data_IF_581521024827
#
_entry.id   IF_581521024827
#
_cell.length_a   1.000
_cell.length_b   1.000
_cell.length_c   1.000
_cell.angle_alpha   90.00
_cell.angle_beta   90.00
_cell.angle_gamma   90.00
#
_symmetry.space_group_name_H-M   'P 1'
#
loop_
_entity.id
_entity.type
_entity.pdbx_description
1 polymer ?
#
# COMPACT_ATOMS: atom_id res chain seq x y z
N UNK A 1 -22.70 -27.42 -7.67
CA UNK A 1 -23.14 -26.74 -8.64
C UNK A 1 -22.05 -25.37 -8.60
N UNK A 2 -21.89 -25.42 -9.95
CA UNK A 2 -20.49 -24.04 -9.95
C UNK A 2 -21.67 -23.24 -9.45
N UNK A 3 -21.55 -22.59 -8.77
CA UNK A 3 -21.55 -20.72 -8.42
C UNK A 3 -20.69 -19.86 -8.54
N UNK A 4 -21.44 -19.24 -9.39
CA UNK A 4 -20.63 -17.78 -10.25
C UNK A 4 -19.84 -16.90 -9.14
N UNK A 5 -20.47 -16.81 -8.00
CA UNK A 5 -20.29 -15.86 -6.70
C UNK A 5 -20.64 -17.05 -5.90
N UNK A 6 -19.88 -16.59 -4.86
CA UNK A 6 -19.21 -16.95 -3.56
C UNK A 6 -18.97 -16.40 -2.20
N UNK A 7 -19.61 -16.53 -1.08
CA UNK A 7 -19.42 -16.05 0.06
C UNK A 7 -18.53 -16.96 0.86
N UNK A 8 -17.33 -16.24 1.27
CA UNK A 8 -16.19 -17.05 2.36
C UNK A 8 -16.15 -16.49 3.30
N UNK A 9 -15.39 -17.07 4.85
CA UNK A 9 -14.79 -15.95 5.81
C UNK A 9 -13.82 -14.56 4.65
N UNK A 10 -13.17 -14.80 4.46
CA UNK A 10 -11.75 -13.93 3.64
C UNK A 10 -13.08 -13.31 2.82
N UNK A 11 -13.48 -13.58 2.03
CA UNK A 11 -14.44 -12.43 1.25
C UNK A 11 -15.59 -11.31 2.29
N UNK A 12 -15.88 -12.01 3.16
CA UNK A 12 -16.90 -11.34 4.07
C UNK A 12 -15.46 -10.11 4.96
N UNK A 13 -14.81 -10.36 5.56
CA UNK A 13 -13.97 -9.63 5.88
C UNK A 13 -13.53 -8.37 5.03
N UNK A 14 -13.48 -8.51 3.95
CA UNK A 14 -12.53 -7.81 2.77
C UNK A 14 -14.43 -6.96 1.94
N UNK A 15 -15.23 -7.50 2.36
CA UNK A 15 -16.73 -7.07 1.96
C UNK A 15 -16.76 -6.06 2.78
N UNK A 16 -16.66 -6.65 4.08
CA UNK A 16 -16.82 -5.48 5.55
C UNK A 16 -15.91 -4.43 5.37
N UNK A 17 -14.34 -4.27 5.06
CA UNK A 17 -13.90 -3.40 4.74
C UNK A 17 -14.12 -2.37 3.77
N UNK A 18 -14.97 -3.27 2.29
CA UNK A 18 -15.31 -1.63 1.26
C UNK A 18 -16.60 -1.13 1.68
N UNK A 19 -17.23 -1.95 2.84
CA UNK A 19 -18.71 -1.01 3.62
C UNK A 19 -18.21 -0.10 4.40
N UNK A 20 -16.80 -0.54 4.97
CA UNK A 20 -16.66 0.72 5.66
C UNK A 20 -16.35 1.61 4.96
N UNK A 21 -15.12 1.53 4.37
CA UNK A 21 -14.34 3.01 3.32
C UNK A 21 -15.71 3.25 2.61
N UNK A 22 -16.34 2.70 1.80
CA UNK A 22 -17.70 3.55 1.61
C UNK A 22 -18.46 4.14 2.39
N UNK A 23 -18.35 4.02 3.41
CA UNK A 23 -19.66 4.69 4.17
C UNK A 23 -18.59 6.04 4.32
N UNK A 24 -17.32 5.62 5.00
CA UNK A 24 -16.72 7.09 5.20
C UNK A 24 -16.25 7.86 4.06
N UNK A 25 -16.04 7.12 2.86
CA UNK A 25 -15.73 7.90 1.96
C UNK A 25 -16.79 8.31 0.95
N UNK A 26 -17.82 8.00 1.00
CA UNK A 26 -19.11 8.82 0.54
C UNK A 26 -19.82 10.25 1.47
N UNK A 27 -19.61 9.41 2.67
CA UNK A 27 -20.01 10.88 3.89
C UNK A 27 -19.22 12.14 3.39
N UNK A 28 -17.76 11.78 3.42
CA UNK A 28 -16.83 12.54 3.26
C UNK A 28 -16.72 13.30 1.96
N UNK A 29 -17.16 12.48 0.96
CA UNK A 29 -17.63 13.19 -0.62
C UNK A 29 -18.61 14.42 -0.47
N UNK A 30 -19.68 13.77 0.17
CA UNK A 30 -21.55 14.50 -0.44
C UNK A 30 -20.83 15.86 0.61
N UNK A 31 -19.89 16.08 1.85
CA UNK A 31 -19.84 17.64 2.60
C UNK A 31 -18.35 18.00 1.71
N UNK A 32 -17.26 17.34 1.45
CA UNK A 32 -15.84 17.99 0.55
C UNK A 32 -16.36 18.79 -0.72
N UNK A 33 -17.41 18.10 -1.85
CA UNK A 33 -17.79 18.29 -2.55
C UNK A 33 -19.08 19.26 -2.53
N UNK A 34 -19.46 20.12 -1.52
CA UNK A 34 -20.85 20.61 -1.54
C UNK A 34 -20.91 21.91 -2.49
N UNK A 35 -20.42 22.69 -2.73
CA UNK A 35 -19.86 23.69 -3.84
C UNK A 35 -19.04 23.38 -5.03
N UNK A 36 -19.15 22.20 -5.68
CA UNK A 36 -18.89 21.66 -6.81
C UNK A 36 -19.98 21.01 -7.68
N UNK A 37 -20.14 22.36 -8.62
CA UNK A 37 -21.14 21.76 -10.15
C UNK A 37 -21.18 20.45 -10.28
N UNK A 38 -19.95 19.61 -10.71
CA UNK A 38 -20.20 18.19 -11.19
C UNK A 38 -20.00 17.16 -9.65
N UNK A 39 -20.24 17.47 -8.75
CA UNK A 39 -20.74 16.34 -7.54
C UNK A 39 -21.50 15.40 -7.75
N UNK A 40 -22.80 15.80 -8.52
CA UNK A 40 -23.40 14.02 -9.00
C UNK A 40 -22.70 13.16 -10.38
N UNK A 41 -21.54 13.63 -10.78
CA UNK A 41 -21.36 12.72 -11.74
C UNK A 41 -20.17 12.19 -11.02
N UNK A 42 -19.60 13.03 -9.93
CA UNK A 42 -18.54 12.21 -8.91
C UNK A 42 -18.87 11.26 -7.96
N UNK A 43 -20.44 11.85 -7.43
CA UNK A 43 -21.30 10.56 -6.68
C UNK A 43 -21.37 8.94 -7.56
N UNK A 44 -22.01 9.74 -8.70
CA UNK A 44 -22.22 8.30 -9.38
C UNK A 44 -20.59 7.40 -10.01
N UNK A 45 -19.76 7.92 -10.34
CA UNK A 45 -18.87 7.30 -10.48
C UNK A 45 -17.96 6.57 -9.13
N UNK A 46 -18.14 6.90 -8.13
CA UNK A 46 -17.75 6.67 -6.64
C UNK A 46 -18.57 5.19 -6.79
N UNK A 47 -19.85 5.58 -6.81
CA UNK A 47 -20.77 4.50 -6.42
C UNK A 47 -20.26 3.10 -7.37
N UNK A 48 -20.20 3.60 -8.72
CA UNK A 48 -20.19 2.55 -10.00
C UNK A 48 -18.29 1.91 -10.01
N UNK A 49 -17.42 2.04 -8.79
CA UNK A 49 -16.17 1.68 -8.72
C UNK A 49 -16.35 0.91 -7.25
N UNK A 50 -17.34 1.54 -6.33
CA UNK A 50 -17.64 0.71 -5.19
C UNK A 50 -18.20 -0.24 -5.84
N UNK A 51 -19.38 -0.52 -6.32
CA UNK A 51 -20.13 -1.75 -6.97
C UNK A 51 -19.28 -2.74 -7.71
N UNK A 52 -18.15 -2.14 -8.54
CA UNK A 52 -17.36 -3.09 -9.27
C UNK A 52 -16.35 -3.50 -8.58
N UNK A 53 -15.72 -3.00 -7.14
CA UNK A 53 -15.22 -3.70 -6.37
C UNK A 53 -16.03 -4.66 -5.47
N UNK A 54 -17.62 -4.65 -5.08
CA UNK A 54 -17.57 -5.83 -4.49
C UNK A 54 -18.55 -6.88 -5.14
N UNK A 55 -18.53 -6.66 -6.55
CA UNK A 55 -18.96 -7.43 -7.90
C UNK A 55 -17.84 -8.61 -7.77
N UNK A 56 -16.37 -8.16 -8.18
CA UNK A 56 -15.12 -8.43 -8.08
C UNK A 56 -14.56 -9.22 -6.82
N UNK A 57 -15.10 -8.99 -5.67
CA UNK A 57 -14.69 -9.84 -4.43
C UNK A 57 -15.84 -10.93 -4.60
N UNK A 58 -17.19 -10.94 -4.83
CA UNK A 58 -18.20 -11.50 -4.72
C UNK A 58 -17.73 -12.62 -6.13
N UNK A 59 -17.05 -12.30 -7.08
CA UNK A 59 -16.57 -13.59 -8.28
C UNK A 59 -15.90 -14.63 -7.79
N UNK A 60 -16.66 -15.55 -8.13
CA UNK A 60 -16.06 -17.19 -8.45
C UNK A 60 -15.62 -17.99 -9.40
N UNK A 61 -15.54 -16.97 -10.53
CA UNK A 61 -15.59 -17.27 -11.78
C UNK A 61 -14.41 -16.75 -12.10
N UNK A 62 -12.78 -16.77 -12.93
CA UNK A 62 -12.22 -16.23 -13.75
C UNK A 62 -12.41 -14.85 -14.30
N UNK A 63 -13.55 -15.29 -15.38
CA UNK A 63 -14.10 -13.98 -16.48
C UNK A 63 -14.62 -13.26 -15.74
N UNK A 64 -15.46 -13.54 -14.75
CA UNK A 64 -16.14 -12.42 -14.10
C UNK A 64 -15.16 -11.76 -12.81
N UNK A 65 -14.40 -12.28 -12.47
CA UNK A 65 -13.77 -11.54 -11.84
C UNK A 65 -12.45 -10.62 -12.61
N UNK A 66 -12.40 -11.25 -13.78
CA UNK A 66 -11.75 -10.27 -14.76
C UNK A 66 -12.52 -9.21 -15.40
N UNK A 67 -13.60 -8.82 -15.72
CA UNK A 67 -14.75 -8.07 -16.06
C UNK A 67 -14.64 -7.32 -15.05
N UNK A 68 -14.98 -7.70 -13.49
CA UNK A 68 -14.89 -7.06 -12.25
C UNK A 68 -13.91 -5.84 -12.26
N UNK A 69 -12.54 -6.58 -12.38
CA UNK A 69 -11.07 -5.84 -12.47
C UNK A 69 -10.84 -4.77 -13.45
N UNK A 70 -11.09 -4.92 -14.26
CA UNK A 70 -11.71 -4.13 -15.92
C UNK A 70 -13.16 -3.19 -15.32
N UNK A 71 -13.42 -3.24 -14.89
CA UNK A 71 -15.07 -2.36 -14.27
C UNK A 71 -14.59 -1.62 -13.15
N UNK A 72 -13.46 -1.76 -12.77
CA UNK A 72 -13.02 -0.92 -11.50
C UNK A 72 -11.80 0.03 -12.05
N UNK A 73 -11.42 -0.74 -13.09
CA UNK A 73 -10.42 0.42 -14.02
C UNK A 73 -10.97 1.18 -14.76
N UNK A 74 -11.94 0.97 -15.29
CA UNK A 74 -12.55 2.17 -16.47
C UNK A 74 -13.52 3.24 -15.28
N UNK A 75 -14.51 2.70 -13.88
CA UNK A 75 -15.28 3.85 -13.06
C UNK A 75 -14.13 4.49 -13.02
N UNK A 76 -12.09 4.18 -12.07
CA UNK A 76 -12.28 4.35 -11.59
C UNK A 76 -11.36 6.01 -12.48
N UNK A 77 -11.15 5.79 -13.42
CA UNK A 77 -10.62 6.76 -14.30
C UNK A 77 -11.11 8.11 -14.83
N UNK A 78 -12.76 7.89 -14.53
CA UNK A 78 -13.63 8.86 -14.61
C UNK A 78 -13.95 9.40 -12.77
N UNK A 79 -12.76 9.32 -11.94
CA UNK A 79 -12.94 9.84 -10.75
C UNK A 79 -11.38 10.74 -10.84
N UNK A 80 -10.48 9.89 -11.73
CA UNK A 80 -8.97 10.65 -12.05
C UNK A 80 -9.16 12.27 -12.87
N UNK A 81 -10.43 11.97 -13.81
CA UNK A 81 -10.50 12.70 -14.59
C UNK A 81 -11.67 13.52 -14.01
N UNK A 82 -11.85 14.14 -12.71
CA UNK A 82 -12.70 15.03 -12.24
C UNK A 82 -12.64 16.30 -12.86
N UNK A 83 -11.10 17.14 -13.12
CA UNK A 83 -10.87 17.81 -13.46
C UNK A 83 -10.23 18.08 -14.92
N UNK A 84 -10.62 17.50 -15.90
CA UNK A 84 -10.05 17.30 -17.33
C UNK A 84 -9.53 18.03 -17.66
N UNK A 85 -9.90 19.50 -17.44
CA UNK A 85 -8.86 20.34 -17.83
C UNK A 85 -7.15 20.63 -17.72
N UNK A 86 -7.10 19.88 -16.37
CA UNK A 86 -5.40 20.13 -15.93
C UNK A 86 -4.63 19.02 -16.85
N UNK A 87 -3.86 19.52 -17.07
CA UNK A 87 -2.43 18.85 -18.08
C UNK A 87 -1.77 17.34 -17.08
N UNK A 88 -1.97 17.85 -15.77
CA UNK A 88 -1.46 16.67 -14.93
C UNK A 88 -2.37 15.85 -14.62
N UNK A 89 -3.41 16.46 -14.43
CA UNK A 89 -4.89 15.15 -14.25
C UNK A 89 -4.52 14.40 -15.32
N UNK A 90 -4.60 14.80 -16.12
CA UNK A 90 -4.11 13.56 -17.96
C UNK A 90 -3.57 13.26 -17.93
N UNK A 91 -2.73 13.68 -17.62
CA UNK A 91 -1.04 12.74 -17.65
C UNK A 91 -1.33 11.80 -16.53
N UNK A 92 -1.94 11.99 -15.57
CA UNK A 92 -1.51 10.65 -14.09
C UNK A 92 -3.00 9.45 -14.52
N UNK A 93 -3.73 10.16 -14.95
CA UNK A 93 -4.84 9.19 -16.03
C UNK A 93 -4.25 8.12 -16.84
N UNK A 94 -3.64 9.02 -17.43
CA UNK A 94 -3.06 8.38 -19.13
C UNK A 94 -1.50 7.06 -18.78
N UNK A 95 -1.24 7.74 -17.43
CA UNK A 95 -0.13 6.19 -17.14
C UNK A 95 -1.14 5.64 -16.16
N UNK A 96 -1.95 5.76 -15.43
CA UNK A 96 -2.79 4.64 -14.57
C UNK A 96 -3.42 3.95 -15.69
N UNK A 97 -4.12 4.30 -16.96
CA UNK A 97 -4.56 3.93 -17.93
C UNK A 97 -3.80 2.70 -18.67
N UNK A 98 -2.51 2.72 -18.89
CA UNK A 98 -1.39 1.90 -19.60
C UNK A 98 -0.86 1.15 -18.73
N UNK A 99 -1.22 1.53 -16.85
CA UNK A 99 -0.54 0.34 -15.92
C UNK A 99 -1.46 -0.58 -16.05
N UNK A 100 -2.85 0.04 -15.66
CA UNK A 100 -3.89 -1.12 -15.81
C UNK A 100 -4.07 -1.79 -16.80
N UNK A 101 -4.11 -1.69 -18.18
CA UNK A 101 -4.04 -2.46 -19.51
C UNK A 101 -3.54 -3.09 -19.51
N UNK A 102 -2.19 -3.15 -19.18
CA UNK A 102 -1.14 -4.07 -18.82
C UNK A 102 -1.31 -5.19 -18.11
N UNK A 103 -1.58 -4.52 -16.96
CA UNK A 103 -1.91 -5.85 -16.02
C UNK A 103 -3.43 -6.76 -16.20
N UNK A 104 -4.06 -5.85 -16.53
CA UNK A 104 -5.43 -6.87 -17.32
C UNK A 104 -5.16 -7.89 -18.59
N UNK A 105 -4.15 -7.08 -19.03
CA UNK A 105 -3.62 -8.20 -20.40
C UNK A 105 -3.20 -9.45 -19.70
N UNK A 106 -2.26 -9.13 -18.60
CA UNK A 106 -1.43 -10.44 -18.00
C UNK A 106 -2.40 -11.13 -17.05
N UNK A 107 -2.92 -10.77 -16.45
CA UNK A 107 -4.69 -11.26 -16.16
C UNK A 107 -4.95 -12.07 -16.27
N UNK A 108 -5.95 -11.53 -18.02
CA UNK A 108 -6.08 -12.29 -18.52
C UNK A 108 -5.55 -14.12 -18.98
N UNK A 109 -4.14 -13.70 -19.50
CA UNK A 109 -3.04 -14.91 -19.61
C UNK A 109 -2.73 -15.53 -18.41
N UNK A 110 -2.93 -15.24 -17.37
CA UNK A 110 -2.47 -16.19 -16.32
C UNK A 110 -3.95 -16.91 -15.71
N UNK A 111 -4.91 -16.47 -16.29
CA UNK A 111 -6.46 -17.18 -15.95
C UNK A 111 -6.28 -18.26 -17.49
N UNK A 112 -5.85 -17.95 -18.48
CA UNK A 112 -5.99 -18.48 -19.77
C UNK A 112 -5.38 -19.85 -19.19
N UNK A 113 -4.35 -19.30 -18.87
CA UNK A 113 -3.20 -20.77 -18.62
C UNK A 113 -3.69 -21.39 -17.31
N UNK A 114 -4.36 -21.00 -16.30
CA UNK A 114 -4.78 -21.94 -15.02
C UNK A 114 -5.77 -22.96 -15.74
N UNK A 115 -6.71 -22.10 -16.68
CA UNK A 115 -7.95 -22.73 -16.99
C UNK A 115 -7.24 -24.26 -18.32
N UNK A 116 -6.15 -23.70 -18.55
CA UNK A 116 -5.82 -25.30 -19.34
C UNK A 116 -4.91 -26.01 -18.12
N UNK A 117 -4.16 -25.35 -17.52
CA UNK A 117 -3.67 -26.36 -15.99
C UNK A 117 -4.79 -27.25 -15.26
N UNK A 118 -5.84 -26.87 -15.10
CA UNK A 118 -6.86 -26.87 -14.04
C UNK A 118 -7.96 -27.51 -14.63
N UNK A 119 -8.40 -27.10 -15.94
CA UNK A 119 -9.71 -27.89 -16.41
C UNK A 119 -11.01 -26.91 -15.97
N UNK A 120 -10.92 -25.79 -15.60
CA UNK A 120 -11.78 -25.43 -14.64
C UNK A 120 -11.73 -23.81 -14.51
N UNK A 121 -12.74 -23.14 -14.51
CA UNK A 121 -12.68 -21.35 -14.30
C UNK A 121 -13.10 -21.36 -12.97
N UNK A 122 -13.53 -22.24 -12.18
CA UNK A 122 -14.34 -22.06 -11.10
C UNK A 122 -13.41 -21.67 -9.88
N UNK A 123 -12.66 -20.58 -9.19
CA UNK A 123 -12.24 -20.22 -8.18
C UNK A 123 -11.30 -20.96 -7.13
N UNK A 124 -13.21 -21.05 -6.71
CA UNK A 124 -12.91 -22.53 -5.35
C UNK A 124 -12.54 -23.21 -5.46
N UNK A 125 -12.71 -24.22 -6.77
CA UNK A 125 -12.79 -25.55 -7.13
C UNK A 125 -11.28 -25.66 -7.39
N UNK A 126 -10.70 -24.45 -8.40
CA UNK A 126 -9.20 -24.37 -8.70
C UNK A 126 -8.39 -24.44 -7.75
N UNK A 127 -8.68 -23.51 -6.37
CA UNK A 127 -7.77 -23.30 -5.49
C UNK A 127 -7.76 -24.62 -4.48
N UNK A 128 -8.50 -25.28 -4.39
CA UNK A 128 -8.78 -26.67 -3.64
C UNK A 128 -8.16 -27.81 -4.17
N UNK A 129 -8.15 -27.68 -5.89
CA UNK A 129 -7.35 -28.58 -6.26
C UNK A 129 -6.09 -28.69 -6.31
N UNK A 130 -5.75 -26.72 -6.44
CA UNK A 130 -3.93 -26.79 -5.96
C UNK A 130 -3.49 -27.21 -4.81
N UNK A 131 -4.22 -27.10 -3.82
CA UNK A 131 -3.97 -27.43 -2.49
C UNK A 131 -3.90 -29.01 -2.09
N UNK A 132 -3.86 -29.90 -2.92
CA UNK A 132 -3.83 -30.96 -2.92
C UNK A 132 -3.06 -31.37 -3.71
N UNK A 133 -2.02 -30.74 -4.30
CA UNK A 133 -0.61 -30.99 -5.02
C UNK A 133 0.21 -30.74 -4.62
N UNK A 134 1.41 -31.58 -4.91
CA UNK A 134 2.97 -31.13 -4.27
C UNK A 134 3.64 -30.80 -5.09
N UNK A 135 3.01 -30.43 -6.52
CA UNK A 135 3.97 -29.77 -7.71
C UNK A 135 3.21 -28.89 -8.60
N UNK A 136 3.74 -28.31 -9.39
CA UNK A 136 2.57 -27.24 -10.21
C UNK A 136 3.57 -27.80 -11.85
N UNK A 137 2.47 -27.94 -12.34
CA UNK A 137 2.85 -28.26 -14.01
C UNK A 137 3.80 -26.63 -14.91
N UNK A 138 3.67 -26.70 -15.86
CA UNK A 138 4.79 -25.38 -16.41
C UNK A 138 3.70 -24.59 -16.47
N UNK A 139 2.66 -24.68 -17.13
CA UNK A 139 1.69 -23.44 -17.18
C UNK A 139 0.85 -23.10 -15.85
N UNK A 140 0.75 -23.78 -14.71
CA UNK A 140 0.80 -23.29 -13.22
C UNK A 140 2.25 -22.48 -13.03
N UNK A 141 3.31 -22.56 -13.35
CA UNK A 141 4.74 -21.91 -12.74
C UNK A 141 4.55 -20.21 -13.55
N UNK A 142 4.02 -20.35 -14.51
CA UNK A 142 4.03 -19.41 -15.41
C UNK A 142 3.09 -18.34 -15.17
N UNK A 143 1.57 -18.66 -15.38
CA UNK A 143 0.85 -18.32 -14.24
C UNK A 143 0.79 -17.47 -13.03
N UNK A 144 1.33 -18.35 -12.05
CA UNK A 144 1.81 -17.55 -10.68
C UNK A 144 2.71 -16.64 -10.37
N UNK A 145 3.41 -16.81 -11.71
CA UNK A 145 4.39 -15.48 -12.00
C UNK A 145 3.84 -13.85 -12.56
N UNK A 146 3.07 -14.23 -13.72
CA UNK A 146 2.17 -13.76 -14.38
C UNK A 146 1.13 -12.67 -13.28
N UNK A 147 0.39 -13.62 -12.72
CA UNK A 147 -0.05 -12.95 -11.33
C UNK A 147 0.92 -12.45 -10.41
N UNK A 148 2.26 -12.35 -10.02
CA UNK A 148 2.94 -11.54 -9.50
C UNK A 148 3.16 -10.45 -10.01
N UNK A 149 3.05 -10.55 -11.02
CA UNK A 149 3.62 -9.13 -12.41
C UNK A 149 2.54 -8.23 -12.43
N UNK A 150 0.81 -9.05 -12.42
CA UNK A 150 0.10 -7.84 -12.19
C UNK A 150 -0.43 -7.73 -10.65
N UNK A 151 -0.08 -8.21 -9.38
CA UNK A 151 0.06 -7.59 -8.19
C UNK A 151 1.13 -6.61 -7.79
N UNK A 152 1.89 -6.94 -8.78
CA UNK A 152 3.33 -5.41 -8.17
C UNK A 152 3.00 -4.14 -9.15
N UNK A 153 2.25 -4.46 -10.87
CA UNK A 153 1.30 -3.56 -11.43
C UNK A 153 0.18 -2.73 -10.68
N UNK A 154 -0.55 -3.28 -9.70
CA UNK A 154 -1.52 -2.59 -9.38
C UNK A 154 -1.44 -2.67 -7.65
N UNK A 155 -0.21 -3.01 -6.90
CA UNK A 155 0.30 -2.65 -5.58
C UNK A 155 1.49 -1.22 -6.25
N UNK A 156 1.76 -0.72 -7.18
CA UNK A 156 2.21 0.26 -7.72
C UNK A 156 3.53 0.26 -6.90
N UNK A 157 3.94 -0.90 -7.55
CA UNK A 157 5.76 -1.55 -7.21
C UNK A 157 7.01 -0.72 -7.91
N UNK A 158 7.98 -0.60 -7.82
CA UNK A 158 8.82 0.30 -8.63
C UNK A 158 9.20 -0.72 -9.97
N UNK A 159 9.68 -0.17 -10.85
CA UNK A 159 9.65 1.16 -11.13
C UNK A 159 8.36 1.57 -11.64
N UNK A 160 7.18 0.72 -11.93
CA UNK A 160 6.17 1.27 -12.30
C UNK A 160 5.20 1.95 -11.39
N UNK A 161 5.53 2.45 -10.23
CA UNK A 161 5.27 3.50 -9.36
C UNK A 161 4.12 4.70 -9.38
N UNK A 162 4.57 5.38 -10.72
CA UNK A 162 4.62 6.38 -11.02
C UNK A 162 3.21 6.62 -11.59
N UNK A 163 1.94 5.49 -11.91
CA UNK A 163 0.74 6.02 -11.57
C UNK A 163 -0.16 6.08 -10.82
N UNK A 164 0.50 5.75 -9.42
CA UNK A 164 0.00 6.30 -7.96
C UNK A 164 0.37 7.54 -7.42
N UNK A 165 1.39 7.61 -7.52
CA UNK A 165 2.10 9.03 -7.26
C UNK A 165 2.14 10.25 -7.77
N UNK A 166 1.77 10.14 -8.97
CA UNK A 166 1.05 11.55 -9.49
C UNK A 166 -0.25 11.88 -9.58
N UNK A 167 -1.27 10.89 -9.38
CA UNK A 167 -2.48 10.83 -8.69
C UNK A 167 -2.95 12.02 -8.07
N UNK A 168 -1.84 12.89 -7.27
CA UNK A 168 -2.47 13.84 -6.03
C UNK A 168 -2.83 15.20 -6.66
N UNK A 169 -3.54 15.36 -7.90
CA UNK A 169 -4.47 16.23 -8.39
C UNK A 169 -5.98 15.62 -8.50
N UNK A 170 -6.17 14.54 -7.79
CA UNK A 170 -7.91 14.22 -8.00
C UNK A 170 -8.14 14.43 -6.70
N UNK A 171 -9.36 14.68 -6.71
CA UNK A 171 -9.93 15.21 -5.28
C UNK A 171 -9.64 14.25 -3.79
N UNK A 172 -9.31 14.79 -3.05
CA UNK A 172 -8.88 13.83 -1.75
C UNK A 172 -9.66 12.89 -1.35
N UNK A 173 -10.72 12.66 -2.13
CA UNK A 173 -11.93 11.49 -1.46
C UNK A 173 -11.18 10.38 -2.67
N UNK A 174 -10.67 10.59 -3.38
CA UNK A 174 -10.30 10.14 -5.03
C UNK A 174 -9.17 9.12 -4.17
N UNK A 175 -7.98 9.76 -3.53
CA UNK A 175 -7.01 9.37 -3.28
C UNK A 175 -6.93 8.43 -1.92
N UNK A 176 -8.00 9.12 -1.29
CA UNK A 176 -8.38 8.32 0.19
C UNK A 176 -8.85 6.73 -0.76
N UNK A 177 -9.78 6.21 -1.58
CA UNK A 177 -10.41 5.78 -2.25
C UNK A 177 -8.77 4.58 -2.68
N UNK A 178 -8.21 5.24 -3.67
CA UNK A 178 -7.06 4.61 -4.58
C UNK A 178 -5.82 4.16 -3.48
N UNK A 179 -5.63 5.00 -2.40
CA UNK A 179 -4.55 4.48 -1.38
C UNK A 179 -5.00 3.54 -0.42
N UNK A 180 -6.49 3.83 0.22
CA UNK A 180 -6.67 2.79 0.77
C UNK A 180 -7.66 1.59 -0.02
N UNK A 181 -7.89 1.77 -0.66
CA UNK A 181 -8.81 0.47 -1.42
C UNK A 181 -8.23 -0.14 -2.18
N UNK A 182 -8.39 0.79 -3.41
CA UNK A 182 -7.70 0.06 -4.67
C UNK A 182 -6.60 -0.65 -5.08
N UNK A 183 -5.68 -0.28 -4.17
CA UNK A 183 -3.98 -0.38 -4.16
C UNK A 183 -4.07 -2.35 -4.27
N UNK A 184 -4.98 -2.13 -3.00
CA UNK A 184 -5.05 -3.41 -1.97
C UNK A 184 -5.47 -4.28 -3.30
N UNK A 185 -5.89 -4.92 -4.13
CA UNK A 185 -6.53 -5.67 -4.75
C UNK A 185 -5.45 -6.35 -5.27
N UNK A 186 -4.42 -5.80 -5.34
CA UNK A 186 -2.80 -6.88 -6.40
C UNK A 186 -2.80 -7.91 -4.99
N UNK A 187 -2.54 -7.46 -3.31
CA UNK A 187 -3.02 -8.11 -2.17
C UNK A 187 -3.50 -9.16 -2.15
N UNK A 188 -5.10 -8.76 -2.37
CA UNK A 188 -6.07 -9.56 -2.19
C UNK A 188 -6.46 -10.74 -3.19
N UNK A 189 -5.37 -10.94 -4.57
CA UNK A 189 -5.42 -11.51 -6.13
C UNK A 189 -4.65 -12.56 -5.40
N UNK A 190 -3.40 -12.15 -4.73
CA UNK A 190 -2.17 -13.12 -4.56
C UNK A 190 -2.73 -14.29 -3.24
N UNK A 191 -3.49 -13.42 -2.08
CA UNK A 191 -4.07 -14.46 -0.97
C UNK A 191 -5.09 -15.24 -1.38
N UNK A 192 -5.59 -14.52 -2.59
CA UNK A 192 -6.90 -15.65 -3.22
C UNK A 192 -6.41 -16.52 -3.56
N UNK A 193 -5.27 -16.17 -4.23
CA UNK A 193 -4.09 -17.95 -5.31
C UNK A 193 -3.11 -18.14 -4.35
N UNK A 194 -2.91 -17.98 -3.00
CA UNK A 194 -2.09 -18.18 -2.26
C UNK A 194 -1.47 -19.68 -2.31
N UNK A 195 -2.30 -20.48 -2.49
CA UNK A 195 -2.01 -21.92 -2.53
C UNK A 195 -1.05 -22.04 -4.22
N UNK A 196 -1.37 -21.22 -4.75
CA UNK A 196 -0.47 -21.09 -6.15
C UNK A 196 1.05 -20.76 -5.94
N UNK A 197 0.73 -19.79 -5.24
CA UNK A 197 1.86 -19.26 -4.71
C UNK A 197 3.05 -20.05 -3.85
N UNK A 198 2.38 -20.85 -3.02
CA UNK A 198 3.20 -21.74 -2.23
C UNK A 198 3.95 -23.01 -2.74
N UNK A 199 3.59 -23.40 -4.24
CA UNK A 199 3.72 -24.12 -5.20
C UNK A 199 5.06 -23.61 -6.01
N UNK A 200 5.10 -22.32 -5.87
CA UNK A 200 5.75 -21.82 -6.90
C UNK A 200 7.21 -20.79 -6.74
N UNK A 201 7.78 -21.26 -6.51
CA UNK A 201 9.48 -21.14 -5.84
C UNK A 201 9.70 -19.87 -6.47
N UNK A 202 9.59 -19.74 -7.78
CA UNK A 202 10.26 -18.81 -8.78
C UNK A 202 9.07 -17.46 -8.55
N UNK A 203 8.28 -17.57 -8.39
CA UNK A 203 7.05 -17.02 -8.35
C UNK A 203 7.18 -15.82 -7.26
N UNK A 204 7.35 -16.63 -6.14
CA UNK A 204 7.73 -16.43 -4.81
C UNK A 204 9.07 -15.39 -4.57
N UNK A 205 10.00 -15.75 -5.02
CA UNK A 205 10.87 -15.25 -5.30
C UNK A 205 11.48 -13.64 -5.61
N UNK A 206 10.42 -14.01 -7.11
CA UNK A 206 10.41 -12.54 -8.22
C UNK A 206 9.33 -11.79 -7.23
N UNK A 207 8.10 -12.45 -6.61
CA UNK A 207 7.60 -11.50 -5.54
C UNK A 207 8.75 -10.79 -3.93
N UNK A 208 9.45 -11.79 -3.83
CA UNK A 208 10.02 -11.10 -2.35
C UNK A 208 11.18 -10.05 -2.89
N UNK A 209 11.81 -10.41 -4.25
CA UNK A 209 13.36 -9.98 -4.06
C UNK A 209 12.87 -8.39 -4.88
N UNK A 210 11.65 -8.18 -5.59
CA UNK A 210 11.08 -6.72 -6.11
C UNK A 210 10.07 -6.01 -5.61
N UNK A 211 9.46 -6.39 -3.94
CA UNK A 211 8.36 -6.14 -3.19
C UNK A 211 9.82 -5.71 -2.13
N UNK A 212 10.56 -6.14 -1.87
CA UNK A 212 11.57 -6.09 -1.13
C UNK A 212 12.29 -4.67 -1.22
N UNK A 213 12.77 -4.85 -2.39
CA UNK A 213 13.56 -3.51 -3.44
C UNK A 213 12.61 -2.14 -3.26
N UNK A 214 11.40 -2.17 -3.71
CA UNK A 214 10.51 -1.25 -3.42
C UNK A 214 10.21 -0.87 -2.18
N UNK A 215 10.21 -1.07 -1.26
CA UNK A 215 9.77 -1.40 0.08
C UNK A 215 10.65 -0.37 0.99
N UNK A 216 11.87 -0.74 0.70
CA UNK A 216 13.28 -0.33 1.04
C UNK A 216 13.14 1.33 0.28
N UNK A 217 13.30 1.18 -0.85
CA UNK A 217 13.68 2.36 -1.75
C UNK A 217 12.46 3.68 -1.45
N UNK A 218 11.46 2.83 -1.43
CA UNK A 218 9.74 3.72 -1.15
C UNK A 218 9.96 4.19 0.30
N UNK A 219 10.69 3.37 1.28
CA UNK A 219 10.24 3.70 2.61
C UNK A 219 11.32 5.18 2.54
N UNK A 220 12.42 5.36 1.84
CA UNK A 220 13.92 5.84 2.41
C UNK A 220 13.30 7.37 1.82
N UNK A 221 12.49 6.96 0.08
CA UNK A 221 12.35 8.45 -0.45
C UNK A 221 11.51 8.96 -0.11
N UNK A 222 10.14 8.26 0.90
CA UNK A 222 9.13 9.03 1.82
C UNK A 222 9.71 9.94 2.99
N UNK A 223 10.83 9.43 3.17
CA UNK A 223 11.56 10.26 4.43
C UNK A 223 11.99 11.65 4.09
N UNK A 224 12.31 11.84 2.43
CA UNK A 224 13.11 13.05 1.91
C UNK A 224 11.74 13.70 1.64
N UNK A 225 11.01 13.41 1.36
CA UNK A 225 9.55 14.16 0.38
C UNK A 225 9.06 15.34 1.76
N UNK A 226 8.74 16.34 0.84
CA UNK A 226 8.37 17.78 1.75
C UNK A 226 7.04 17.78 1.69
N UNK A 227 6.42 17.44 0.52
CA UNK A 227 4.51 17.38 0.08
C UNK A 227 4.27 15.96 1.17
N UNK A 228 2.97 16.62 1.87
CA UNK A 228 2.70 15.62 2.80
C UNK A 228 1.47 14.49 1.52
N UNK A 229 0.89 14.67 0.77
CA UNK A 229 0.25 13.94 0.11
C UNK A 229 1.21 12.81 -0.90
N UNK A 230 2.29 13.65 -1.40
CA UNK A 230 3.47 13.21 -1.70
C UNK A 230 4.11 11.62 -1.08
N UNK A 231 4.32 12.37 0.24
CA UNK A 231 4.87 11.43 1.40
C UNK A 231 4.03 10.21 1.41
N UNK A 232 2.75 10.90 1.42
CA UNK A 232 0.93 9.78 1.78
C UNK A 232 1.48 9.01 0.93
N UNK A 233 1.63 9.05 -0.50
CA UNK A 233 1.70 8.62 -1.54
C UNK A 233 2.58 7.41 -1.86
N UNK A 234 4.29 7.75 -1.41
CA UNK A 234 5.44 6.80 -1.38
C UNK A 234 5.52 6.11 -0.21
N UNK A 235 4.65 6.55 1.02
CA UNK A 235 4.48 5.89 2.44
C UNK A 235 3.26 4.96 1.55
N UNK A 236 2.20 4.48 1.07
CA UNK A 236 1.51 3.51 0.44
C UNK A 236 2.32 2.74 -0.75
N UNK A 237 3.21 2.85 -1.15
CA UNK A 237 4.07 2.16 -2.39
C UNK A 237 4.94 1.65 -1.22
N UNK A 238 5.63 1.61 -0.09
CA UNK A 238 6.31 1.16 0.51
C UNK A 238 5.29 0.18 1.25
N UNK A 239 4.30 0.66 1.95
CA UNK A 239 3.35 -1.00 3.24
C UNK A 239 2.97 -1.27 2.07
N UNK A 240 2.31 -1.62 0.54
CA UNK A 240 1.92 -2.39 -0.40
C UNK A 240 3.09 -3.26 -0.65
N UNK A 241 4.33 -3.15 -0.56
CA UNK A 241 5.74 -3.45 -0.88
C UNK A 241 5.32 -4.23 0.26
N UNK A 242 5.34 -3.71 1.38
CA UNK A 242 6.17 -4.59 2.40
C UNK A 242 4.72 -6.24 2.85
N UNK A 243 3.76 -5.67 2.63
CA UNK A 243 1.93 -6.34 2.69
C UNK A 243 3.00 -7.91 1.40
N UNK A 244 3.26 -7.61 0.01
CA UNK A 244 3.51 -8.13 -0.69
C UNK A 244 5.11 -9.15 -0.18
N UNK A 245 5.72 -8.67 0.19
CA UNK A 245 7.15 -9.60 1.24
C UNK A 245 6.42 -10.24 1.99
N UNK A 246 5.19 -10.01 3.06
CA UNK A 246 4.19 -10.78 4.28
C UNK A 246 3.84 -12.04 2.99
N UNK A 247 3.55 -11.74 1.97
CA UNK A 247 2.42 -12.76 0.92
C UNK A 247 3.94 -13.34 0.43
N UNK A 248 5.03 -12.91 0.05
CA UNK A 248 6.14 -13.94 -0.52
C UNK A 248 6.64 -14.43 0.33
N UNK A 249 7.08 -14.12 2.02
CA UNK A 249 7.51 -15.34 3.23
C UNK A 249 6.34 -15.88 3.35
N UNK A 250 5.10 -16.27 2.74
CA UNK A 250 3.70 -17.22 3.46
C UNK A 250 3.28 -16.92 4.90
N UNK A 251 3.36 -15.49 4.90
CA UNK A 251 2.68 -14.99 6.50
C UNK A 251 1.31 -14.41 5.85
N UNK A 252 0.52 -14.88 5.05
CA UNK A 252 -0.75 -14.40 4.25
C UNK A 252 -1.80 -13.67 5.34
N UNK A 253 -2.03 -14.81 6.79
CA UNK A 253 -2.63 -13.77 7.92
C UNK A 253 -2.15 -12.72 8.37
N UNK A 254 -1.18 -12.37 8.16
CA UNK A 254 0.00 -11.55 8.54
C UNK A 254 -0.48 -10.10 7.61
N UNK A 255 -0.13 -10.69 6.41
CA UNK A 255 -0.59 -9.68 5.07
C UNK A 255 -1.86 -9.48 4.82
N UNK A 256 -3.08 -10.31 5.42
CA UNK A 256 -4.51 -9.45 5.24
C UNK A 256 -5.04 -8.64 6.77
N UNK A 257 -4.19 -8.76 7.72
CA UNK A 257 -4.21 -7.91 9.01
C UNK A 257 -3.58 -6.72 8.47
N UNK A 258 -2.70 -6.55 8.17
CA UNK A 258 -2.05 -5.56 7.11
C UNK A 258 -2.64 -4.80 6.17
N UNK A 259 -3.05 -5.36 5.10
CA UNK A 259 -4.37 -4.97 4.25
C UNK A 259 -5.48 -3.99 4.70
N UNK A 260 -5.72 -5.26 5.87
CA UNK A 260 -7.49 -4.37 6.77
C UNK A 260 -6.84 -3.07 7.74
N UNK A 261 -5.35 -3.12 8.47
CA UNK A 261 -5.06 -1.69 8.95
C UNK A 261 -4.34 -0.34 8.42
N UNK A 262 -3.79 -1.22 6.75
CA UNK A 262 -3.03 -0.37 5.82
C UNK A 262 -4.61 0.95 5.35
N UNK A 263 -5.83 -0.21 5.16
CA UNK A 263 -6.98 0.55 4.58
C UNK A 263 -7.23 1.72 4.87
N UNK A 264 -7.67 1.34 6.51
CA UNK A 264 -8.06 1.65 7.51
C UNK A 264 -6.96 3.16 8.18
N UNK A 265 -5.87 3.14 8.14
CA UNK A 265 -5.24 3.99 7.96
C UNK A 265 -5.13 4.99 7.37
N UNK A 266 -4.58 4.78 6.46
CA UNK A 266 -4.33 5.68 4.66
C UNK A 266 -5.95 6.24 4.58
N UNK A 267 -6.78 5.35 4.77
CA UNK A 267 -8.48 6.63 4.35
C UNK A 267 -8.70 7.55 5.36
N UNK A 268 -7.70 7.47 6.78
CA UNK A 268 -8.09 8.18 7.91
C UNK A 268 -7.13 9.14 7.41
N UNK A 269 -5.77 9.07 6.91
CA UNK A 269 -4.35 9.93 6.90
C UNK A 269 -5.00 10.87 5.79
N UNK A 270 -5.33 10.28 4.24
CA UNK A 270 -5.99 11.19 3.30
C UNK A 270 -6.79 11.74 3.24
N UNK A 271 -8.00 12.14 3.93
CA UNK A 271 -9.26 12.57 4.44
C UNK A 271 -9.02 13.54 5.62
N UNK A 272 -7.84 12.91 6.68
CA UNK A 272 -7.15 14.62 7.51
C UNK A 272 -5.90 15.07 6.79
N UNK A 273 -5.39 15.01 6.01
CA UNK A 273 -3.98 15.51 4.97
C UNK A 273 -4.43 17.12 4.77
N UNK A 274 -5.54 17.68 5.33
CA UNK A 274 -6.36 19.08 5.24
C UNK A 274 -5.48 19.96 6.10
N UNK A 275 -5.69 18.83 7.43
CA UNK A 275 -5.20 19.78 8.51
C UNK A 275 -3.63 19.99 8.96
N UNK A 276 -3.15 19.62 7.86
CA UNK A 276 -1.37 19.41 7.92
C UNK A 276 -0.58 20.42 8.43
N UNK A 277 -1.24 21.41 7.83
CA UNK A 277 -0.79 22.94 8.55
C UNK A 277 -0.91 23.09 10.07
N UNK A 278 -1.76 22.72 10.60
CA UNK A 278 -2.15 22.99 11.87
C UNK A 278 -1.28 22.02 12.63
N UNK A 279 -0.96 20.82 12.28
CA UNK A 279 0.31 19.62 12.97
C UNK A 279 1.47 19.89 12.44
N UNK A 280 2.08 21.21 11.19
CA UNK A 280 3.56 21.10 11.18
C UNK A 280 3.63 22.56 12.25
N UNK A 281 2.50 23.46 12.38
CA UNK A 281 3.03 24.43 13.19
C UNK A 281 2.88 23.87 14.84
N UNK A 282 1.89 23.17 15.14
CA UNK A 282 2.06 22.47 16.58
C UNK A 282 3.35 21.32 16.72
N UNK A 283 3.99 21.36 15.64
CA UNK A 283 5.37 20.95 15.10
C UNK A 283 6.78 21.71 15.91
N UNK A 284 6.43 22.80 15.09
CA UNK A 284 7.11 23.69 15.62
C UNK A 284 7.50 24.37 16.70
N UNK A 285 6.03 24.41 17.84
CA UNK A 285 6.43 25.04 19.15
C UNK A 285 6.69 23.62 19.43
N UNK A 286 7.28 22.70 19.43
CA UNK A 286 7.72 21.67 20.15
C UNK A 286 9.36 21.84 20.59
N UNK A 287 9.97 22.07 21.38
CA UNK A 287 11.37 21.45 20.95
C UNK A 287 11.99 20.50 20.65
N UNK A 288 12.80 20.19 19.85
CA UNK A 288 13.39 19.09 19.11
C UNK A 288 14.88 19.24 19.77
N UNK A 289 14.94 17.84 20.50
CA UNK A 289 16.24 17.20 20.91
C UNK A 289 16.68 16.37 20.48
N UNK A 290 17.96 16.79 20.28
CA UNK A 290 18.89 15.43 19.10
C UNK A 290 18.99 13.93 20.49
N UNK A 291 18.70 13.17 19.68
CA UNK A 291 18.80 12.02 20.96
C UNK A 291 20.19 11.24 20.73
N UNK A 292 21.07 11.31 22.19
CA UNK A 292 22.38 10.71 22.01
C UNK A 292 22.53 9.50 21.91
N UNK A 293 23.30 8.97 21.93
CA UNK A 293 23.67 6.94 21.59
C UNK A 293 22.88 6.59 22.53
N UNK A 294 23.06 6.82 23.73
CA UNK A 294 22.36 6.27 24.78
C UNK A 294 20.69 6.12 24.94
N UNK A 295 20.34 6.96 24.58
CA UNK A 295 18.96 7.00 24.13
C UNK A 295 18.54 5.78 23.13
N UNK A 296 18.99 5.72 22.40
CA UNK A 296 19.05 4.50 20.99
C UNK A 296 19.36 3.33 21.97
N UNK A 297 20.43 3.21 22.55
CA UNK A 297 20.51 1.68 22.96
C UNK A 297 19.40 1.75 24.35
N UNK A 298 19.07 2.41 24.75
CA UNK A 298 17.69 2.77 25.87
C UNK A 298 16.72 2.10 25.39
N UNK A 299 16.17 2.68 24.37
CA UNK A 299 14.87 2.32 23.52
C UNK A 299 14.40 1.16 22.38
N UNK A 300 15.79 0.66 21.93
CA UNK A 300 16.03 -0.60 22.14
C UNK A 300 16.23 -1.82 22.53
N UNK A 301 16.78 -1.31 23.69
CA UNK A 301 16.56 -2.51 24.76
C UNK A 301 15.79 -2.71 25.14
N UNK A 302 14.84 -1.69 25.89
CA UNK A 302 13.42 -1.74 26.05
C UNK A 302 12.25 -2.30 25.14
N UNK A 303 12.27 -1.60 23.70
CA UNK A 303 11.58 -2.00 22.79
C UNK A 303 12.05 -3.62 22.64
N UNK A 304 13.09 -4.24 22.40
CA UNK A 304 13.50 -5.42 22.34
C UNK A 304 12.37 -6.43 23.50
N UNK A 305 12.61 -6.05 25.02
CA UNK A 305 12.66 -6.56 26.09
C UNK A 305 10.41 -6.72 25.66
N UNK A 306 9.70 -5.93 25.14
CA UNK A 306 8.57 -5.43 24.94
C UNK A 306 8.43 -6.85 23.84
N UNK A 307 8.93 -6.44 23.00
CA UNK A 307 8.32 -7.47 22.04
C UNK A 307 8.88 -9.03 22.36
N UNK A 308 9.65 -9.00 22.84
CA UNK A 308 10.06 -10.92 23.40
C UNK A 308 9.37 -11.30 24.61
N UNK A 309 8.82 -10.12 25.50
CA UNK A 309 7.40 -10.65 26.19
C UNK A 309 6.14 -11.13 25.70
N UNK A 310 6.22 -10.13 24.62
CA UNK A 310 5.09 -10.06 24.13
C UNK A 310 4.96 -11.78 23.14
N UNK A 311 5.72 -11.63 22.26
CA UNK A 311 5.62 -13.02 21.82
C UNK A 311 5.99 -14.48 23.06
N UNK A 312 6.25 -14.54 23.91
CA UNK A 312 5.97 -15.55 25.08
C UNK A 312 4.46 -15.62 25.16
N UNK A 313 3.45 -14.51 24.90
CA UNK A 313 2.52 -14.49 25.57
C UNK A 313 1.17 -14.95 23.81
N UNK A 314 1.81 -14.39 22.73
CA UNK A 314 1.54 -14.73 21.35
C UNK A 314 2.29 -14.49 20.58
N UNK A 315 2.82 -15.90 19.93
CA UNK A 315 3.87 -16.27 18.76
C UNK A 315 3.73 -15.41 18.06
N UNK A 316 4.69 -14.71 17.82
CA UNK A 316 5.09 -13.80 16.26
C UNK A 316 5.36 -14.59 15.38
N UNK A 317 4.84 -13.95 14.41
CA UNK A 317 4.68 -14.85 12.82
C UNK A 317 6.10 -14.99 12.13
N UNK A 318 6.95 -14.29 12.70
CA UNK A 318 8.41 -14.39 11.37
C UNK A 318 8.93 -13.46 12.54
N UNK A 319 10.74 -14.38 12.44
CA UNK A 319 11.66 -13.58 12.70
C UNK A 319 11.49 -11.90 11.83
N UNK A 320 11.47 -11.80 11.29
CA UNK A 320 11.60 -10.27 10.41
C UNK A 320 10.01 -9.60 10.99
N UNK A 321 8.95 -9.97 11.04
CA UNK A 321 7.80 -8.93 11.83
C UNK A 321 8.30 -8.76 13.72
N UNK A 322 9.39 -9.70 14.19
CA UNK A 322 9.84 -8.90 15.15
C UNK A 322 10.60 -7.99 14.98
N UNK A 323 11.59 -8.29 14.30
CA UNK A 323 12.90 -7.03 13.91
C UNK A 323 11.77 -5.78 13.44
N UNK A 324 11.01 -5.62 12.75
CA UNK A 324 9.88 -4.38 12.37
C UNK A 324 9.12 -3.87 13.54
N UNK A 325 8.73 -4.55 14.91
CA UNK A 325 8.24 -4.34 15.65
C UNK A 325 9.11 -3.55 16.62
N UNK A 326 10.15 -4.49 16.71
CA UNK A 326 10.86 -3.74 17.74
C UNK A 326 11.92 -2.28 17.14
N UNK A 327 11.87 -2.25 15.75
CA UNK A 327 12.29 -0.87 15.21
C UNK A 327 11.25 0.74 15.18
N UNK A 328 9.97 -0.55 15.01
CA UNK A 328 8.81 1.06 15.36
C UNK A 328 8.45 1.24 16.50
N UNK A 329 8.82 0.39 18.08
CA UNK A 329 8.48 0.86 18.80
C UNK A 329 9.97 1.55 19.45
N UNK A 330 10.97 1.44 18.66
CA UNK A 330 12.12 1.98 19.37
C UNK A 330 11.86 3.53 19.01
N UNK A 331 11.52 3.89 17.59
CA UNK A 331 11.13 5.08 17.06
C UNK A 331 10.29 5.86 18.02
N UNK A 332 9.34 5.24 18.54
CA UNK A 332 7.99 5.47 19.40
C UNK A 332 8.63 6.26 20.79
N UNK A 333 9.01 5.08 21.24
CA UNK A 333 10.09 5.32 22.45
C UNK A 333 11.13 6.53 22.58
N UNK A 334 12.13 6.74 21.55
CA UNK A 334 12.83 7.96 21.30
C UNK A 334 12.74 8.61 21.76
N UNK A 335 12.11 9.77 21.00
CA UNK A 335 11.64 11.07 21.87
C UNK A 335 11.32 11.39 23.12
N UNK A 336 10.39 10.39 24.14
CA UNK A 336 10.33 10.31 25.17
C UNK A 336 11.45 10.08 25.66
N UNK A 337 12.83 9.64 25.57
CA UNK A 337 13.40 9.53 26.49
C UNK A 337 14.39 10.26 26.04
N UNK A 338 14.81 10.76 25.16
CA UNK A 338 15.84 12.09 24.85
C UNK A 338 15.10 13.42 25.18
N UNK A 339 13.85 13.62 26.27
CA UNK A 339 13.51 14.76 26.43
C UNK A 339 13.96 14.55 27.81
N UNK A 340 14.79 15.15 28.58
CA UNK A 340 14.61 14.90 30.07
C UNK A 340 14.01 16.51 30.44
N UNK A 341 12.69 16.61 31.26
CA UNK A 341 12.20 17.17 32.21
C UNK A 341 11.33 16.70 32.89
N UNK A 342 10.56 17.31 33.50
CA UNK A 342 9.60 16.79 35.25
C UNK A 342 8.53 16.17 34.32
N UNK A 343 7.87 15.86 32.70
CA UNK A 343 7.18 15.31 32.57
C UNK A 343 7.44 13.67 31.97
N UNK A 344 9.17 13.48 31.73
CA UNK A 344 9.72 12.47 31.21
C UNK A 344 8.78 11.54 31.63
N UNK A 345 8.90 11.17 32.73
CA UNK A 345 8.10 9.66 33.22
C UNK A 345 6.75 9.29 32.45
N UNK A 346 5.85 10.34 32.79
CA UNK A 346 4.53 10.35 32.04
C UNK A 346 4.96 10.14 30.69
N UNK A 347 5.60 10.55 29.87
CA UNK A 347 5.75 10.78 28.37
C UNK A 347 6.24 9.09 27.70
N UNK A 348 7.02 8.59 28.51
CA UNK A 348 7.44 7.13 28.67
C UNK A 348 6.80 6.36 28.73
N UNK A 349 5.76 6.36 29.94
CA UNK A 349 4.46 5.35 30.39
C UNK A 349 3.56 5.90 29.23
N UNK A 350 3.12 7.00 28.81
CA UNK A 350 2.37 6.90 27.47
C UNK A 350 2.66 5.97 26.18
N UNK A 351 4.08 6.32 26.12
CA UNK A 351 5.17 5.92 24.70
C UNK A 351 5.09 4.29 24.92
N UNK A 352 5.58 3.95 26.25
CA UNK A 352 5.48 2.19 26.40
C UNK A 352 3.71 1.67 26.48
N UNK A 353 2.96 2.82 26.75
CA UNK A 353 1.31 1.91 26.75
C UNK A 353 0.96 1.90 25.31
N UNK A 354 1.40 3.25 24.20
CA UNK A 354 1.59 3.09 23.07
C UNK A 354 1.65 2.01 22.12
N UNK A 355 3.15 1.74 22.89
CA UNK A 355 3.92 0.34 22.07
C UNK A 355 3.16 -1.04 22.56
N UNK A 356 2.31 -1.14 24.06
CA UNK A 356 1.62 -2.14 24.26
C UNK A 356 0.48 -2.61 23.54
N UNK A 357 -0.13 -1.03 23.34
CA UNK A 357 -1.29 -1.17 22.85
C UNK A 357 -1.03 -1.94 21.05
N UNK A 358 -0.50 -1.25 20.31
CA UNK A 358 -0.01 -1.57 19.02
C UNK A 358 0.46 -3.60 19.10
N UNK A 359 1.10 -3.88 20.49
CA UNK A 359 1.57 -5.34 19.98
C UNK A 359 -0.05 -6.11 20.64
N UNK A 360 -0.49 -5.27 21.69
CA UNK A 360 -1.81 -6.22 21.98
C UNK A 360 -3.02 -5.76 20.34
N UNK A 361 -2.85 -4.84 19.44
CA UNK A 361 -3.68 -4.81 18.28
C UNK A 361 -2.83 -5.76 17.22
N UNK A 362 -1.59 -6.30 17.18
CA UNK A 362 -1.10 -7.00 16.18
C UNK A 362 -1.59 -8.65 16.75
N UNK A 363 -1.30 -8.87 17.70
CA UNK A 363 -1.47 -10.16 18.52
C UNK A 363 -3.00 -10.65 18.18
N UNK A 364 -3.76 -9.91 18.80
CA UNK A 364 -5.53 -9.99 18.85
C UNK A 364 -5.77 -9.60 17.41
N UNK A 365 -5.57 -8.59 16.38
CA UNK A 365 -5.56 -9.00 15.03
C UNK A 365 -5.39 -10.20 14.55
N UNK A 366 -3.83 -11.10 14.62
CA UNK A 366 -3.61 -11.56 14.23
C UNK A 366 -4.51 -13.01 14.67
N UNK A 367 -4.63 -13.59 15.61
CA UNK A 367 -5.19 -14.39 16.25
C UNK A 367 -7.12 -14.63 15.97
N UNK A 368 -7.52 -13.39 15.77
CA UNK A 368 -8.81 -12.80 15.16
C UNK A 368 -8.49 -13.78 13.13
N UNK A 369 -7.60 -13.11 13.16
CA UNK A 369 -7.87 -13.64 11.73
C UNK A 369 -7.19 -15.43 11.06
N UNK A 370 -6.47 -16.05 12.15
CA UNK A 370 -5.75 -17.49 12.02
C UNK A 370 -6.98 -18.40 11.09
N UNK A 371 -8.08 -18.53 11.41
CA UNK A 371 -9.32 -19.35 10.69
C UNK A 371 -9.90 -18.53 9.12
N UNK A 372 -9.16 -17.51 9.03
CA UNK A 372 -9.50 -16.94 7.44
C UNK A 372 -8.71 -17.20 6.24
N UNK A 373 -7.53 -17.41 6.59
CA UNK A 373 -6.30 -17.80 5.09
C UNK A 373 -5.73 -19.19 6.21
N UNK A 374 -4.95 -19.70 5.22
CA UNK A 374 -4.10 -20.94 5.37
C UNK A 374 -3.43 -20.45 6.20
N UNK A 375 -2.92 -20.93 6.97
CA UNK A 375 -1.74 -21.59 7.81
C UNK A 375 -0.51 -21.22 7.26
N UNK A 376 0.33 -20.06 8.21
CA UNK A 376 1.44 -19.14 7.77
C UNK A 376 2.39 -20.27 7.54
N UNK A 377 2.99 -20.69 6.18
CA UNK A 377 4.06 -21.90 6.25
C UNK A 377 5.20 -20.39 5.78
N UNK A 378 5.68 -20.35 6.81
CA UNK A 378 7.13 -19.68 6.68
C UNK A 378 8.36 -20.77 5.59
N UNK A 379 8.35 -19.96 4.38
CA UNK A 379 8.75 -19.81 3.08
C UNK A 379 10.50 -19.25 3.53
N UNK A 380 11.12 -20.33 3.56
CA UNK A 380 12.88 -20.31 3.64
C UNK A 380 13.20 -19.05 4.87
N UNK A 381 13.73 -19.98 6.49
CA UNK A 381 14.66 -18.75 7.00
C UNK A 381 15.47 -17.97 6.63
N UNK A 382 16.10 -18.38 5.64
CA UNK A 382 17.35 -17.70 4.65
C UNK A 382 16.45 -16.41 4.06
N UNK A 383 15.54 -16.28 3.76
CA UNK A 383 14.70 -15.49 3.33
C UNK A 383 13.85 -14.34 4.02
N UNK A 384 13.55 -15.13 5.22
CA UNK A 384 13.21 -14.12 6.89
C UNK A 384 14.33 -13.27 7.18
N UNK A 385 15.91 -14.01 7.20
CA UNK A 385 16.77 -13.33 7.27
C UNK A 385 17.24 -12.19 6.43
N UNK A 386 17.25 -12.50 5.28
CA UNK A 386 17.53 -11.78 3.99
C UNK A 386 16.44 -10.39 4.45
N UNK A 387 15.15 -10.56 4.48
CA UNK A 387 14.53 -9.92 4.42
C UNK A 387 14.62 -8.84 5.60
N UNK A 388 14.90 -9.36 7.05
CA UNK A 388 15.16 -8.86 8.51
C UNK A 388 16.86 -8.10 8.55
N UNK A 389 17.31 -8.30 7.37
CA UNK A 389 18.96 -7.33 7.33
C UNK A 389 18.43 -5.98 6.38
N UNK A 390 17.54 -6.72 5.59
CA UNK A 390 16.62 -5.13 4.70
C UNK A 390 16.40 -4.37 5.47
N UNK A 391 15.30 -4.49 5.83
CA UNK A 391 14.65 -4.03 7.10
C UNK A 391 15.71 -3.18 8.62
N UNK A 392 16.56 -3.68 8.71
CA UNK A 392 17.67 -3.65 9.95
C UNK A 392 18.42 -1.95 9.10
N UNK A 393 19.47 -2.37 7.89
CA UNK A 393 19.76 -1.46 6.89
C UNK A 393 18.78 0.20 6.45
N UNK A 394 17.46 -0.39 6.16
CA UNK A 394 16.98 0.66 5.79
C UNK A 394 16.49 1.67 7.37
N UNK A 395 16.55 1.22 8.29
CA UNK A 395 16.28 1.30 9.86
C UNK A 395 17.63 2.49 9.71
N UNK A 396 19.08 1.73 9.46
CA UNK A 396 20.34 2.88 9.76
C UNK A 396 19.76 3.92 8.57
N UNK A 397 19.98 3.95 7.70
CA UNK A 397 20.07 4.64 6.55
C UNK A 397 19.29 5.89 6.87
N UNK A 398 17.98 5.35 7.25
CA UNK A 398 16.59 6.55 7.73
C UNK A 398 16.92 7.26 9.24
N UNK A 399 17.97 6.48 9.59
CA UNK A 399 18.18 7.28 11.00
C UNK A 399 19.23 8.13 10.32
N UNK A 400 20.63 7.78 9.87
CA UNK A 400 21.53 8.51 9.39
C UNK A 400 20.90 10.09 8.18
N UNK A 401 19.88 9.78 7.08
CA UNK A 401 19.30 10.80 6.49
C UNK A 401 18.85 11.99 7.39
N UNK A 402 18.31 11.34 8.88
CA UNK A 402 17.62 12.12 9.34
C UNK A 402 18.77 12.92 10.59
N UNK A 403 19.52 12.53 11.09
CA UNK A 403 20.40 13.26 12.10
C UNK A 403 22.25 13.52 11.29
N UNK A 404 22.53 13.31 10.35
CA UNK A 404 23.78 13.09 9.50
C UNK A 404 23.65 13.60 8.63
N UNK A 405 22.73 14.74 7.99
CA UNK A 405 22.39 14.68 6.51
C UNK A 405 23.73 16.12 6.16
N UNK A 406 24.47 16.86 7.23
CA UNK A 406 25.82 17.34 6.95
C UNK A 406 26.55 16.87 6.13
N UNK A 407 26.70 15.25 5.68
CA UNK A 407 27.58 14.22 4.86
C UNK A 407 27.87 14.85 3.56
N UNK A 408 28.60 14.65 2.84
CA UNK A 408 28.79 15.43 1.35
C UNK A 408 27.83 13.68 0.82
N UNK A 409 28.30 12.47 1.30
CA UNK A 409 27.59 11.66 0.64
C UNK A 409 26.13 11.39 1.01
N UNK A 410 25.96 11.48 1.85
CA UNK A 410 24.53 11.38 2.80
C UNK A 410 23.51 12.59 2.02
N UNK A 411 24.02 14.28 1.44
CA UNK A 411 23.23 14.73 1.04
C UNK A 411 22.99 14.44 -0.39
N UNK A 412 24.02 13.84 -1.22
CA UNK A 412 23.73 13.10 -2.30
C UNK A 412 22.62 12.70 -2.36
N UNK A 413 22.87 11.43 -1.28
CA UNK A 413 21.59 10.41 -1.47
C UNK A 413 19.82 10.83 -1.51
N UNK A 414 20.43 11.86 -0.30
CA UNK A 414 18.76 12.67 -0.19
C UNK A 414 18.21 13.45 -1.21
N UNK A 415 19.41 14.05 -1.82
CA UNK A 415 19.05 14.48 -3.40
C UNK A 415 18.71 13.51 -4.39
N UNK A 416 18.91 12.32 -4.12
CA UNK A 416 18.51 11.45 -5.31
C UNK A 416 17.11 10.57 -4.97
N UNK A 417 17.38 10.67 -3.44
CA UNK A 417 15.80 10.37 -3.10
C UNK A 417 14.82 11.12 -3.11
N UNK A 418 15.48 12.14 -2.92
CA UNK A 418 14.12 13.14 -2.96
C UNK A 418 13.82 13.46 -4.36
N UNK A 419 14.49 13.46 -5.23
CA UNK A 419 13.47 12.61 -6.31
C UNK A 419 13.18 12.20 -7.25
N UNK A 420 13.13 11.06 -5.79
CA UNK A 420 12.22 9.68 -5.93
C UNK A 420 13.11 8.63 -7.16
N UNK A 421 14.68 8.82 -7.04
CA UNK A 421 15.67 8.10 -7.98
C UNK A 421 15.94 8.18 -9.47
N UNK A 422 15.07 9.43 -9.58
CA UNK A 422 14.35 9.56 -11.43
C UNK A 422 13.82 8.48 -11.62
N UNK A 423 13.41 7.55 -11.03
CA UNK A 423 12.56 6.52 -11.85
C UNK A 423 11.26 7.17 -12.24
N UNK A 424 10.49 8.05 -11.92
CA UNK A 424 9.39 8.35 -12.30
C UNK A 424 9.38 9.10 -14.17
N UNK A 425 10.62 9.87 -14.29
CA UNK A 425 10.73 10.80 -14.93
C UNK A 425 10.89 9.54 -16.24
N UNK A 426 12.02 8.39 -16.25
CA UNK A 426 12.34 7.29 -17.10
C UNK A 426 10.85 6.89 -17.20
N UNK A 427 10.22 6.13 -16.47
CA UNK A 427 8.60 5.52 -16.68
C UNK A 427 7.60 6.97 -17.26
N UNK A 428 7.94 7.94 -17.41
CA UNK A 428 7.18 8.76 -17.87
C UNK A 428 7.49 9.61 -19.62
N UNK A 429 8.84 9.21 -19.43
CA UNK A 429 9.79 8.77 -20.84
C UNK A 429 9.00 7.86 -21.98
N UNK A 430 9.00 6.93 -21.10
CA UNK A 430 8.42 5.81 -22.01
C UNK A 430 6.97 5.18 -21.98
N UNK A 431 5.91 6.29 -21.17
CA UNK A 431 4.91 6.21 -21.43
C UNK A 431 4.40 7.03 -22.88
N UNK A 432 5.21 8.45 -22.49
CA UNK A 432 5.27 9.38 -23.77
C UNK A 432 5.74 8.92 -25.00
N UNK A 433 6.31 8.18 -25.18
CA UNK A 433 6.73 7.06 -26.50
C UNK A 433 5.23 6.59 -26.96
N UNK A 434 4.95 5.91 -25.91
CA UNK A 434 4.19 4.80 -26.04
C UNK A 434 2.64 5.09 -26.42
N UNK A 435 2.69 6.17 -26.06
CA UNK A 435 1.29 7.09 -25.65
C UNK A 435 1.29 8.39 -25.90
N UNK A 436 1.89 9.15 -27.15
CA UNK A 436 2.08 10.70 -27.13
C UNK A 436 0.96 11.18 -26.23
N UNK A 437 0.95 12.01 -25.72
CA UNK A 437 -0.21 13.12 -25.03
C UNK A 437 0.19 14.41 -25.32
N UNK A 438 -0.85 14.67 -26.75
CA UNK A 438 -0.59 15.80 -27.32
C UNK A 438 -1.53 16.71 -26.42
N UNK A 439 -0.96 17.38 -25.45
CA UNK A 439 -1.73 18.61 -25.13
C UNK A 439 -2.23 19.47 -26.22
N UNK A 440 -3.48 20.35 -25.80
CA UNK A 440 -4.09 20.75 -27.34
C UNK A 440 -3.82 22.40 -25.73
N UNK A 441 -3.32 22.56 -26.37
CA UNK A 441 -2.94 24.18 -26.06
C UNK A 441 -3.99 25.45 -25.45
N UNK A 442 -5.03 24.87 -24.90
CA UNK A 442 -6.08 25.52 -24.30
C UNK A 442 -5.59 26.93 -24.11
N UNK A 443 -4.76 27.58 -24.67
CA UNK A 443 -4.76 28.83 -24.98
C UNK A 443 -6.12 29.87 -24.35
N UNK A 444 -7.23 28.91 -23.62
CA UNK A 444 -7.78 30.47 -22.87
C UNK A 444 -7.17 31.43 -21.94
N UNK A 445 -7.00 32.22 -23.13
CA UNK A 445 -6.07 33.96 -22.12
C UNK A 445 -7.38 34.04 -21.17
N UNK A 446 -7.16 33.83 -19.87
CA UNK A 446 -7.47 33.76 -18.95
C UNK A 446 -7.87 35.38 -18.69
N UNK A 447 -8.36 36.33 -19.15
CA UNK A 447 -8.96 37.66 -18.79
C UNK A 447 -9.08 37.74 -17.45
N UNK A 448 -8.40 38.09 -16.60
CA UNK A 448 -8.66 38.60 -15.72
C UNK A 448 -9.36 39.28 -15.34
N UNK A 449 -10.75 39.09 -15.59
CA UNK A 449 -12.21 40.34 -15.34
C UNK A 449 -11.78 40.86 -13.93
N UNK A 450 -11.42 42.08 -13.40
CA UNK A 450 -11.52 43.18 -12.80
C UNK A 450 -11.71 42.04 -11.24
N UNK A 451 -11.04 42.07 -10.11
CA UNK A 451 -11.49 41.78 -9.03
C UNK A 451 -12.42 43.02 -8.50
N UNK A 452 -14.05 42.50 -7.98
CA UNK A 452 -14.76 43.20 -8.17
C UNK A 452 -14.50 43.39 -6.62
N UNK A 453 -14.48 44.70 -5.69
CA UNK A 453 -13.90 45.06 -4.55
C UNK A 453 -15.39 44.42 -3.56
N UNK A 454 -14.73 43.63 -2.56
CA UNK A 454 -15.46 43.69 -1.72
C UNK A 454 -15.69 44.62 -0.87
N UNK A 455 -16.63 45.28 -0.97
CA UNK A 455 -17.21 46.09 0.35
C UNK A 455 -17.49 45.63 1.49
#
# INVERSE_FOLDING_TARGET
MQTLLTINSFKLVLLSLVALLAVVIWRYSAVALAGESDKQRFMRGLALTLAAAVFTILSNNLVLFWLGWVWISISLQQLLLFYPERPRAQLAAHKKALSARTGEVLLALAFILLYVEFNTANISEMTQQISTQTSLGLFGHIAAVLLVLVALIKCAQLPLHGWLIQVVEAPTPVSALLHAGIINLGGILLLMFSPLLSLSTPASALLLLTALCSTVLAALIMTTRISIKVRLAWSTVAQMGLMLVEIALGLYTLALLHLLAHSCYKAYAFLHSGNAVNHYLAAQLAEQTEPRLQHWLLALLAASALVLLAHQLLPLSSFSSGVLLVLAITILLLPSLARADSRRLLRVLLAVGYGLGLLAMYSVGKALLQGVMPMDDLVSPVADAFTSLAFVGLFIVAVLLRYHSRHSVLNRVFIWLNAGGYLDEWATRVTLEIWPYNATQTTKTVKLSQVESVK
#
